data_IF_054396706176
#
_entry.id   IF_054396706176
#
_cell.length_a   1.000
_cell.length_b   1.000
_cell.length_c   1.000
_cell.angle_alpha   90.00
_cell.angle_beta   90.00
_cell.angle_gamma   90.00
#
_symmetry.space_group_name_H-M   'P 1'
#
loop_
_entity.id
_entity.type
_entity.pdbx_description
1 polymer ?
#
# COMPACT_ATOMS: atom_id res chain seq x y z
N UNK A 1 15.99 7.22 -8.49
CA UNK A 1 16.04 6.34 -9.24
C UNK A 1 14.88 5.00 -8.68
N UNK A 2 15.26 4.14 -7.59
CA UNK A 2 14.92 3.07 -6.95
C UNK A 2 13.48 3.57 -6.32
N UNK A 3 13.45 4.45 -5.65
CA UNK A 3 12.47 4.86 -5.17
C UNK A 3 10.57 5.57 -6.27
N UNK A 4 11.61 5.94 -6.84
CA UNK A 4 10.45 6.17 -8.36
C UNK A 4 9.75 4.80 -9.10
N UNK A 5 10.89 3.60 -9.12
CA UNK A 5 10.20 2.60 -9.65
C UNK A 5 9.91 1.77 -8.56
N UNK A 6 9.54 1.86 -7.30
CA UNK A 6 9.00 1.03 -6.67
C UNK A 6 7.32 1.76 -6.31
N UNK A 7 7.19 2.61 -7.10
CA UNK A 7 5.82 4.28 -7.34
C UNK A 7 5.31 3.01 -8.49
N UNK A 8 5.86 2.90 -9.51
CA UNK A 8 5.33 1.68 -10.99
C UNK A 8 4.44 0.26 -10.33
N UNK A 9 5.10 -0.53 -9.59
CA UNK A 9 4.67 -1.56 -8.97
C UNK A 9 3.32 -1.26 -8.15
N UNK A 10 2.67 -0.29 -8.96
CA UNK A 10 1.21 -0.54 -8.47
C UNK A 10 0.06 -1.89 -8.29
N UNK A 11 -0.17 -2.67 -6.67
CA UNK A 11 -1.31 -3.12 -6.44
C UNK A 11 -2.23 -2.62 -6.21
N UNK A 12 -3.52 -2.13 -6.23
CA UNK A 12 -4.18 -1.63 -6.09
C UNK A 12 -4.28 -1.13 -4.61
N UNK A 13 -4.61 -2.49 -3.89
CA UNK A 13 -4.93 -2.23 -2.32
C UNK A 13 -3.46 -1.31 -1.50
N UNK A 14 -2.35 -1.39 -1.94
CA UNK A 14 -1.43 -0.57 -1.71
C UNK A 14 -0.99 0.82 -1.73
N UNK A 15 -2.17 1.38 -2.07
CA UNK A 15 -2.20 2.90 -2.72
C UNK A 15 -1.81 3.72 -1.53
N UNK A 16 -2.22 3.61 -0.34
CA UNK A 16 -2.77 4.52 0.12
C UNK A 16 -1.12 4.22 1.32
N UNK A 17 0.11 3.65 0.97
CA UNK A 17 1.49 3.22 1.33
C UNK A 17 2.46 4.79 1.31
N UNK A 18 3.06 4.75 2.14
CA UNK A 18 4.15 6.10 1.69
C UNK A 18 5.49 5.02 0.77
N UNK A 19 6.07 5.42 0.21
CA UNK A 19 7.88 5.03 -0.42
C UNK A 19 8.52 3.70 0.59
N UNK A 20 8.43 4.37 1.67
CA UNK A 20 9.03 3.41 3.00
C UNK A 20 8.63 2.65 3.53
N UNK A 21 7.01 2.65 3.43
CA UNK A 21 6.07 1.63 4.12
C UNK A 21 5.86 0.39 2.30
N UNK A 22 6.32 1.10 0.90
CA UNK A 22 6.50 -0.27 0.01
C UNK A 22 7.82 -1.14 0.24
N UNK A 23 8.64 -0.28 0.36
CA UNK A 23 10.22 -0.73 0.50
C UNK A 23 9.98 -1.80 1.94
N UNK A 24 9.83 -1.59 2.42
CA UNK A 24 9.36 -2.05 3.86
C UNK A 24 8.63 -3.59 4.02
N UNK A 25 7.54 -3.51 3.04
CA UNK A 25 6.29 -4.38 2.65
C UNK A 25 7.23 -5.82 1.87
N UNK A 26 7.51 -4.91 0.69
CA UNK A 26 8.70 -5.75 -0.05
C UNK A 26 9.51 -6.72 0.59
N UNK A 27 10.19 -5.72 1.04
CA UNK A 27 11.26 -6.75 1.96
C UNK A 27 10.68 -7.64 2.98
N UNK A 28 9.59 -7.55 3.69
CA UNK A 28 8.93 -8.42 4.51
C UNK A 28 8.15 -9.67 3.52
N UNK A 29 7.38 -9.44 2.85
CA UNK A 29 6.79 -9.86 1.94
C UNK A 29 7.14 -10.64 0.79
N UNK A 30 7.59 -10.51 0.29
CA UNK A 30 8.64 -10.60 -1.12
C UNK A 30 9.77 -11.50 -0.81
N UNK A 31 10.56 -11.24 -0.11
CA UNK A 31 12.28 -11.29 0.42
C UNK A 31 11.02 -11.97 1.85
N UNK A 32 10.49 -12.22 2.41
CA UNK A 32 10.38 -13.22 3.29
C UNK A 32 11.13 -12.42 4.92
N UNK A 33 11.74 -11.37 4.98
CA UNK A 33 12.24 -10.79 5.77
C UNK A 33 12.12 -10.99 7.30
N UNK A 34 12.53 -10.82 8.45
CA UNK A 34 11.98 -10.77 9.69
C UNK A 34 12.32 -9.14 9.85
N UNK A 35 11.42 -8.95 11.12
CA UNK A 35 11.75 -7.45 10.87
C UNK A 35 12.90 -7.01 11.69
N UNK A 36 13.62 -7.53 11.89
CA UNK A 36 15.21 -7.62 12.66
C UNK A 36 15.72 -7.50 11.11
N UNK A 37 15.60 -8.04 10.36
CA UNK A 37 16.39 -8.37 9.10
C UNK A 37 15.68 -6.95 8.25
N UNK A 38 14.81 -6.36 8.49
CA UNK A 38 14.41 -5.38 7.58
C UNK A 38 14.54 -4.30 8.21
N UNK A 39 15.00 -4.56 9.77
CA UNK A 39 15.81 -3.17 10.25
C UNK A 39 17.37 -2.80 9.64
N UNK A 40 17.52 -3.93 9.96
CA UNK A 40 19.05 -3.97 9.30
C UNK A 40 19.28 -3.51 7.88
N UNK A 41 18.71 -3.86 7.11
CA UNK A 41 18.32 -3.56 5.44
C UNK A 41 18.24 -2.52 5.69
N UNK A 42 17.68 -1.73 6.18
CA UNK A 42 16.74 -0.36 6.34
C UNK A 42 17.52 1.05 7.21
N UNK A 43 18.92 0.46 7.69
CA UNK A 43 19.35 1.14 8.43
C UNK A 43 18.79 1.74 9.56
N UNK A 44 17.79 1.44 10.31
CA UNK A 44 16.86 2.22 11.56
C UNK A 44 16.89 0.93 12.69
N UNK A 45 16.57 1.41 13.66
CA UNK A 45 16.28 0.37 14.86
C UNK A 45 14.88 -0.41 14.69
N UNK A 46 14.77 -1.49 15.19
CA UNK A 46 14.17 -2.83 14.88
C UNK A 46 12.53 -2.31 15.77
N UNK A 47 12.51 -0.84 16.92
CA UNK A 47 11.32 -0.75 17.61
C UNK A 47 10.69 0.11 15.84
N UNK A 48 11.16 0.92 15.41
CA UNK A 48 10.81 2.05 14.00
C UNK A 48 10.32 1.06 13.19
N UNK A 49 11.27 -0.51 12.40
CA UNK A 49 11.41 -1.03 11.73
C UNK A 49 9.38 -1.55 12.24
N UNK A 50 9.37 -2.38 13.24
CA UNK A 50 8.21 -2.55 13.86
C UNK A 50 7.01 -1.76 13.46
N UNK A 51 6.94 -0.82 14.05
CA UNK A 51 6.00 0.50 14.00
C UNK A 51 5.80 1.18 12.27
N UNK A 52 6.91 1.22 11.58
CA UNK A 52 6.86 1.01 9.98
C UNK A 52 5.80 -0.21 9.36
N UNK A 53 6.55 -1.19 9.93
CA UNK A 53 5.58 -2.16 8.90
C UNK A 53 3.86 -2.88 9.55
N UNK A 54 3.69 -1.92 10.70
CA UNK A 54 2.47 -2.39 11.50
C UNK A 54 2.14 -0.87 10.47
N UNK A 55 2.00 0.31 10.45
CA UNK A 55 1.38 1.41 9.90
C UNK A 55 1.07 0.57 8.25
N UNK A 56 2.05 0.24 7.83
CA UNK A 56 2.63 -0.11 6.24
C UNK A 56 1.20 -1.12 6.02
N UNK A 57 1.00 -1.97 7.27
CA UNK A 57 0.07 -3.46 7.42
C UNK A 57 -1.49 -2.67 7.09
N UNK A 58 -1.56 -1.58 8.18
CA UNK A 58 -2.94 -1.15 7.94
C UNK A 58 -3.51 -0.10 7.19
N UNK A 59 -2.73 0.18 6.42
CA UNK A 59 -2.79 1.01 5.21
C UNK A 59 -3.04 0.12 3.63
N UNK A 60 -2.71 -0.58 3.87
CA UNK A 60 -3.10 -1.70 2.70
C UNK A 60 -4.68 -2.70 3.86
N UNK A 61 -4.61 -2.76 4.40
CA UNK A 61 -6.23 -2.93 5.41
C UNK A 61 -7.02 -2.14 4.86
N UNK A 62 -7.26 -0.89 5.01
CA UNK A 62 -7.70 0.22 5.05
C UNK A 62 -8.15 0.26 3.53
N UNK A 63 -7.08 0.25 2.53
CA UNK A 63 -7.62 0.87 0.96
C UNK A 63 -7.90 -1.11 0.87
N UNK A 64 -7.89 -1.87 0.77
CA UNK A 64 -8.91 -3.58 0.41
C UNK A 64 -10.28 -2.89 1.31
N UNK A 65 -10.11 -2.61 2.23
CA UNK A 65 -11.79 -2.72 3.03
C UNK A 65 -12.68 -1.25 2.16
N UNK A 66 -11.63 -0.20 1.77
CA UNK A 66 -12.22 0.95 0.39
C UNK A 66 -12.89 0.13 -0.59
N UNK A 67 -11.82 -0.72 -0.66
CA UNK A 67 -12.03 -1.43 -2.74
C UNK A 67 -13.29 -2.22 -2.33
N UNK A 68 -13.12 -3.31 -0.95
CA UNK A 68 -14.49 -4.20 -1.15
C UNK A 68 -15.64 -3.54 -1.11
N UNK A 69 -15.98 -1.95 -0.43
CA UNK A 69 -17.13 -1.39 -0.51
C UNK A 69 -17.76 -1.34 -1.85
N UNK A 70 -16.19 -0.40 -2.52
CA UNK A 70 -16.94 -0.16 -4.39
C UNK A 70 -16.86 -1.58 -5.09
N UNK A 71 -16.55 -2.66 -4.81
CA UNK A 71 -16.50 -4.07 -5.43
C UNK A 71 -18.21 -4.17 -5.28
N UNK A 72 -18.62 -3.81 -3.99
CA UNK A 72 -20.11 -4.79 -3.43
C UNK A 72 -21.39 -3.54 -4.15
N UNK A 73 -20.95 -2.54 -4.51
CA UNK A 73 -21.83 -1.63 -5.12
C UNK A 73 -23.30 -1.14 -4.04
N UNK A 74 -22.87 -1.72 -3.05
CA UNK A 74 -23.80 -0.76 -2.14
C UNK A 74 -24.14 0.52 -1.86
N UNK A 75 -22.78 1.17 -2.45
CA UNK A 75 -23.77 2.86 -1.92
C UNK A 75 -23.32 3.12 -3.39
N UNK A 76 -24.91 3.84 -3.28
CA UNK A 76 -24.80 4.88 -4.86
C UNK A 76 -24.06 6.11 -5.24
N UNK A 77 -23.07 6.80 -4.15
CA UNK A 77 -22.43 7.61 -3.56
C UNK A 77 -21.28 7.83 -4.53
N UNK A 78 -20.76 6.23 -4.28
CA UNK A 78 -19.36 5.38 -5.16
C UNK A 78 -19.74 4.91 -6.04
N UNK A 79 -20.82 4.25 -6.72
CA UNK A 79 -21.02 3.66 -7.99
C UNK A 79 -21.01 5.11 -9.11
N UNK A 80 -21.89 5.96 -8.16
CA UNK A 80 -21.40 7.75 -9.12
C UNK A 80 -20.01 8.05 -9.24
N UNK A 81 -19.31 7.37 -8.37
CA UNK A 81 -17.68 7.88 -8.77
C UNK A 81 -16.81 6.99 -9.25
N UNK A 82 -17.76 5.76 -9.81
CA UNK A 82 -16.75 4.74 -10.48
C UNK A 82 -17.84 4.16 -11.79
N UNK A 83 -18.97 4.81 -11.70
CA UNK A 83 -19.94 4.02 -12.94
C UNK A 83 -19.49 4.32 -14.68
N UNK A 84 -18.18 5.04 -15.16
CA UNK A 84 -17.85 5.36 -16.18
C UNK A 84 -16.39 4.57 -16.18
N UNK A 85 -16.90 3.10 -16.21
CA UNK A 85 -15.39 2.35 -16.54
C UNK A 85 -14.45 2.40 -17.51
N UNK A 86 -13.34 3.12 -16.37
CA UNK A 86 -11.63 2.76 -17.45
C UNK A 86 -10.93 2.87 -16.00
N UNK A 87 -10.89 1.52 -15.16
CA UNK A 87 -9.35 1.10 -14.85
C UNK A 87 -7.93 1.62 -14.96
N UNK A 88 -7.45 2.50 -15.17
CA UNK A 88 -6.02 2.61 -15.32
C UNK A 88 -5.93 3.25 -13.91
N UNK A 89 -6.35 2.70 -12.85
CA UNK A 89 -5.47 3.21 -11.52
C UNK A 89 -4.15 2.95 -11.34
N UNK A 90 -3.27 4.02 -11.24
CA UNK A 90 -2.51 4.33 -10.68
C UNK A 90 -1.52 6.04 -10.43
N UNK A 91 -1.64 6.57 -9.46
CA UNK A 91 -0.89 7.94 -9.22
C UNK A 91 -0.97 8.22 -7.91
N UNK A 92 -1.61 7.88 -6.86
CA UNK A 92 -1.86 8.63 -6.00
C UNK A 92 -3.83 9.25 -6.84
N UNK A 93 -4.77 8.45 -6.52
CA UNK A 93 -5.75 9.49 -7.16
C UNK A 93 -6.75 10.22 -6.25
N UNK A 94 -6.01 10.89 -6.14
CA UNK A 94 -5.47 12.37 -6.47
C UNK A 94 -6.32 13.58 -5.97
N UNK A 95 -7.20 13.32 -4.43
CA UNK A 95 -6.77 14.65 -3.65
C UNK A 95 -6.95 13.94 -1.74
#
# INVERSE_FOLDING_TARGET
RHRSELALLAWPEAAGTTPEQREALELAVRHHLAPQEVAAVLGMDLAAARELLASAACEVERTRAALAVVETGTCAGVARLTGDNRYVLSSALRR
#
